data_IF_266980826245
#
_entry.id   IF_266980826245
#
_cell.length_a   1.000
_cell.length_b   1.000
_cell.length_c   1.000
_cell.angle_alpha   90.00
_cell.angle_beta   90.00
_cell.angle_gamma   90.00
#
_symmetry.space_group_name_H-M   'P 1'
#
loop_
_entity.id
_entity.type
_entity.pdbx_description
1 polymer ?
#
# COMPACT_ATOMS: atom_id res chain seq x y z
N UNK A 1 22.00 18.77 12.41
CA UNK A 1 21.36 18.14 11.11
C UNK A 1 20.74 16.51 11.19
N UNK A 2 21.88 15.91 12.05
CA UNK A 2 21.49 14.54 12.91
C UNK A 2 20.35 14.20 13.31
N UNK A 3 19.23 15.21 13.90
CA UNK A 3 18.24 15.63 14.59
C UNK A 3 16.94 15.28 13.63
N UNK A 4 17.36 16.31 12.37
CA UNK A 4 16.18 16.59 11.33
C UNK A 4 15.65 14.81 10.68
N UNK A 5 16.45 14.00 10.58
CA UNK A 5 15.76 13.30 9.73
C UNK A 5 14.91 11.96 10.75
N UNK A 6 16.06 11.81 11.64
CA UNK A 6 15.42 10.83 12.81
C UNK A 6 14.50 11.49 14.00
N UNK A 7 14.02 12.91 13.88
CA UNK A 7 12.90 13.42 14.48
C UNK A 7 11.75 13.35 13.53
N UNK A 8 11.73 13.48 12.08
CA UNK A 8 10.90 13.38 11.01
C UNK A 8 10.46 12.00 10.65
N UNK A 9 11.06 11.11 10.93
CA UNK A 9 11.30 10.16 10.42
C UNK A 9 12.18 9.13 11.26
N UNK A 10 11.71 8.91 12.69
CA UNK A 10 12.19 7.80 14.23
C UNK A 10 12.32 6.20 13.80
N UNK A 11 11.61 5.66 12.35
CA UNK A 11 12.04 4.50 12.31
C UNK A 11 12.72 4.32 11.41
N UNK A 12 13.59 5.74 10.52
CA UNK A 12 14.41 5.28 9.64
C UNK A 12 16.11 5.44 10.39
N UNK A 13 16.70 4.77 10.39
CA UNK A 13 17.98 4.69 11.62
C UNK A 13 18.95 4.63 10.43
N UNK A 14 20.28 4.88 11.09
CA UNK A 14 21.79 4.81 10.23
C UNK A 14 22.35 3.71 10.86
N UNK A 15 22.67 2.71 10.43
CA UNK A 15 22.90 1.02 10.75
C UNK A 15 24.61 1.59 10.47
N UNK A 16 25.55 2.63 10.11
CA UNK A 16 26.78 2.47 10.39
C UNK A 16 27.13 3.99 10.92
N UNK A 17 28.63 3.97 11.20
CA UNK A 17 29.20 5.35 12.01
C UNK A 17 29.24 6.19 11.02
N UNK A 18 29.56 5.85 9.94
CA UNK A 18 29.96 6.50 8.36
C UNK A 18 28.55 7.12 7.87
N UNK A 19 27.12 6.67 8.39
CA UNK A 19 25.84 7.45 7.70
C UNK A 19 25.90 7.35 6.30
N UNK A 20 26.27 5.90 5.67
CA UNK A 20 26.11 5.60 4.44
C UNK A 20 25.42 4.54 4.42
N UNK A 21 24.69 3.95 5.45
CA UNK A 21 23.39 2.80 5.29
C UNK A 21 22.28 3.36 5.92
N UNK A 22 21.79 3.97 5.74
CA UNK A 22 20.17 3.91 6.86
C UNK A 22 19.03 2.42 6.43
N UNK A 23 18.42 2.14 7.24
CA UNK A 23 17.52 1.05 7.48
C UNK A 23 16.26 0.96 8.34
N UNK A 24 15.63 0.73 7.91
CA UNK A 24 13.41 0.87 8.77
C UNK A 24 12.83 1.09 7.87
N UNK A 25 11.94 2.27 8.28
CA UNK A 25 10.34 2.24 7.97
C UNK A 25 10.57 3.66 7.91
N UNK A 26 9.59 4.01 6.45
CA UNK A 26 9.13 5.47 6.24
C UNK A 26 7.68 5.22 6.15
N UNK A 27 6.74 6.13 7.10
CA UNK A 27 5.59 6.03 7.44
C UNK A 27 4.64 7.33 6.67
N UNK A 28 4.04 6.98 5.89
CA UNK A 28 3.27 7.71 5.10
C UNK A 28 1.58 7.06 5.21
N UNK A 29 0.67 8.50 5.57
CA UNK A 29 -0.61 8.22 5.81
C UNK A 29 -1.08 7.08 6.69
N UNK A 30 -0.11 6.77 7.61
CA UNK A 30 -0.79 5.94 8.83
C UNK A 30 0.01 4.43 8.12
N UNK A 31 0.85 4.14 6.90
CA UNK A 31 1.11 2.75 6.57
C UNK A 31 2.79 3.40 6.79
N UNK A 32 3.24 1.66 7.36
CA UNK A 32 4.60 1.97 7.16
C UNK A 32 5.00 1.47 6.29
N UNK A 33 6.11 1.53 5.29
CA UNK A 33 7.00 0.84 4.29
C UNK A 33 8.54 0.73 5.00
N UNK A 34 9.04 -0.86 4.45
CA UNK A 34 10.41 -1.23 4.77
C UNK A 34 11.22 -0.64 3.72
N UNK A 35 12.25 0.40 3.89
CA UNK A 35 12.83 1.03 3.64
C UNK A 35 14.42 1.17 3.94
N UNK A 36 15.48 0.54 3.10
CA UNK A 36 16.72 0.69 3.03
C UNK A 36 17.40 1.56 1.85
N UNK A 37 18.56 2.62 2.71
CA UNK A 37 19.02 3.20 1.47
C UNK A 37 20.35 3.11 1.15
N UNK A 38 21.42 3.14 0.44
CA UNK A 38 22.65 3.32 0.73
C UNK A 38 23.04 4.45 -0.02
N UNK A 39 23.91 5.45 0.98
CA UNK A 39 24.31 6.34 0.28
C UNK A 39 26.05 5.96 -0.28
N UNK A 40 26.49 6.60 -1.46
CA UNK A 40 27.86 6.89 -2.05
C UNK A 40 28.56 7.17 -0.73
N UNK A 41 29.99 7.14 -0.59
CA UNK A 41 30.93 7.15 0.39
C UNK A 41 31.08 9.01 0.82
N UNK A 42 31.13 9.71 -0.46
CA UNK A 42 30.49 11.42 -0.50
C UNK A 42 28.70 11.67 -0.09
N UNK A 43 28.15 10.99 0.33
CA UNK A 43 26.85 10.93 0.96
C UNK A 43 25.92 11.63 0.07
N UNK A 44 26.18 11.78 -1.19
CA UNK A 44 25.43 12.33 -2.12
C UNK A 44 24.42 11.73 -2.43
N UNK A 45 22.85 12.16 -2.20
CA UNK A 45 22.06 11.95 -2.31
C UNK A 45 21.63 11.16 -3.96
N UNK A 46 22.54 11.85 -5.22
CA UNK A 46 22.53 11.47 -6.61
C UNK A 46 22.50 9.95 -6.77
N UNK A 47 23.29 9.70 -6.32
CA UNK A 47 23.67 8.19 -6.71
C UNK A 47 23.25 7.27 -5.23
N UNK A 48 22.38 7.75 -4.86
CA UNK A 48 21.91 6.24 -3.63
C UNK A 48 21.21 5.55 -4.37
N UNK A 49 21.12 4.46 -3.60
CA UNK A 49 20.58 3.42 -3.62
C UNK A 49 19.29 2.34 -3.05
N UNK A 50 18.23 2.67 -3.52
CA UNK A 50 16.95 2.35 -2.60
C UNK A 50 16.60 0.99 -2.86
N UNK A 51 16.41 -0.17 -1.99
CA UNK A 51 15.91 -1.47 -1.54
C UNK A 51 14.46 -0.72 -0.29
N UNK A 52 13.86 -1.23 -1.22
CA UNK A 52 11.98 -0.96 -1.11
C UNK A 52 11.62 -2.28 -0.67
N UNK A 53 10.87 -2.89 0.06
CA UNK A 53 9.96 -4.06 0.09
C UNK A 53 8.67 -3.99 -0.91
N UNK A 54 8.38 -5.11 -1.40
CA UNK A 54 7.25 -5.34 -2.84
C UNK A 54 6.15 -4.66 -2.91
N UNK A 55 5.82 -3.91 -1.28
CA UNK A 55 4.49 -2.78 -1.65
C UNK A 55 4.82 -1.63 -1.88
N UNK A 56 5.95 -1.05 -1.16
CA UNK A 56 6.70 0.12 -1.73
C UNK A 56 7.02 0.14 -3.28
N UNK A 57 7.85 -0.75 -3.88
CA UNK A 57 8.28 -0.89 -4.95
C UNK A 57 6.89 -1.31 -5.78
N UNK A 58 5.53 -1.65 -5.64
CA UNK A 58 4.27 -1.83 -6.37
C UNK A 58 3.95 -0.11 -6.30
N UNK A 59 4.02 0.19 -5.10
CA UNK A 59 3.25 1.87 -5.12
C UNK A 59 3.89 2.54 -5.86
N UNK A 60 5.29 2.74 -6.01
CA UNK A 60 6.10 3.46 -6.76
C UNK A 60 6.06 2.73 -8.21
N UNK A 61 5.58 2.42 -8.72
CA UNK A 61 5.05 1.93 -9.88
C UNK A 61 4.40 2.73 -11.23
N UNK A 62 5.40 3.45 -11.93
CA UNK A 62 4.88 4.08 -12.68
C UNK A 62 5.25 5.90 -12.65
N UNK A 63 5.79 5.87 -11.78
CA UNK A 63 6.43 6.91 -10.70
C UNK A 63 7.91 7.14 -10.46
N UNK A 64 9.08 6.14 -10.94
CA UNK A 64 10.04 5.67 -11.37
C UNK A 64 10.90 6.74 -11.49
N UNK A 65 10.30 7.30 -12.62
CA UNK A 65 11.43 8.47 -13.55
C UNK A 65 11.40 9.88 -12.19
N UNK A 66 9.77 9.61 -11.07
CA UNK A 66 9.80 10.96 -10.74
C UNK A 66 10.88 10.94 -9.67
N UNK A 67 10.65 9.71 -8.66
CA UNK A 67 11.66 9.22 -7.98
C UNK A 67 13.28 9.63 -8.11
N UNK A 68 14.00 9.21 -9.17
CA UNK A 68 14.84 9.26 -9.79
C UNK A 68 15.08 10.99 -10.34
N UNK A 69 14.31 11.61 -10.69
CA UNK A 69 14.29 13.28 -10.49
C UNK A 69 14.34 13.63 -9.41
N UNK A 70 13.59 13.23 -8.33
CA UNK A 70 13.72 13.83 -7.11
C UNK A 70 15.17 13.73 -6.46
N UNK A 71 15.13 12.50 -6.62
CA UNK A 71 16.93 11.87 -6.31
C UNK A 71 17.91 12.89 -6.49
N UNK A 72 17.78 13.11 -7.83
CA UNK A 72 19.02 13.99 -8.47
C UNK A 72 18.88 15.63 -8.29
N UNK A 73 17.58 16.07 -7.63
CA UNK A 73 17.70 17.74 -7.68
C UNK A 73 17.49 17.65 -5.96
N UNK A 74 17.25 17.02 -4.98
CA UNK A 74 17.25 17.19 -3.81
C UNK A 74 19.11 17.18 -3.49
N UNK A 75 18.98 18.15 -2.48
CA UNK A 75 20.45 18.80 -1.89
C UNK A 75 20.69 17.57 -0.96
N UNK A 76 20.05 16.77 -0.02
CA UNK A 76 20.11 16.14 1.06
C UNK A 76 19.19 15.16 1.35
N UNK A 77 19.49 14.04 2.36
CA UNK A 77 18.97 13.23 2.17
C UNK A 77 17.21 13.36 2.72
N UNK A 78 17.40 14.46 3.92
CA UNK A 78 16.54 14.62 4.44
C UNK A 78 15.41 15.64 3.92
N UNK A 79 15.91 16.38 2.81
CA UNK A 79 14.78 17.05 1.40
C UNK A 79 14.42 15.70 0.65
N UNK A 80 15.42 14.52 0.20
CA UNK A 80 14.75 13.45 -0.45
C UNK A 80 13.80 13.00 0.00
N UNK A 81 13.92 12.41 1.45
CA UNK A 81 13.43 11.66 2.17
C UNK A 81 11.34 12.32 2.06
N UNK A 82 11.77 13.51 2.78
CA UNK A 82 10.39 14.28 2.28
C UNK A 82 10.03 14.35 0.58
N UNK A 83 10.41 14.53 0.04
CA UNK A 83 10.40 14.42 -1.52
C UNK A 83 9.50 12.92 -1.81
N UNK A 84 10.33 12.16 -1.72
CA UNK A 84 9.89 10.68 -1.96
C UNK A 84 8.54 10.20 -0.90
N UNK A 85 8.47 11.06 0.46
CA UNK A 85 6.66 10.70 0.80
C UNK A 85 5.79 11.39 0.56
N UNK A 86 5.96 12.93 -0.19
CA UNK A 86 4.83 13.16 -1.34
C UNK A 86 4.50 12.65 -2.76
N UNK A 87 5.51 11.67 -3.40
CA UNK A 87 5.35 11.00 -4.00
C UNK A 87 4.45 9.62 -3.90
N UNK A 88 4.83 8.58 -2.59
CA UNK A 88 3.74 7.92 -2.34
C UNK A 88 3.26 8.29 -1.21
N UNK A 89 2.65 9.76 -1.23
CA UNK A 89 0.82 10.10 -0.52
C UNK A 89 0.01 10.08 -1.72
N UNK A 90 0.73 10.97 -2.87
CA UNK A 90 0.14 10.60 -4.16
C UNK A 90 -0.40 9.51 -4.91
N UNK A 91 0.85 8.61 -4.88
CA UNK A 91 0.33 7.04 -5.18
C UNK A 91 -0.58 6.30 -4.70
N UNK A 92 -0.38 6.79 -3.24
CA UNK A 92 -1.56 6.08 -2.28
C UNK A 92 -3.12 6.68 -2.66
N UNK A 93 -3.30 7.84 -2.31
CA UNK A 93 -4.44 8.94 -2.72
C UNK A 93 -4.91 7.91 -4.35
N UNK A 94 -4.22 7.86 -5.29
CA UNK A 94 -4.62 7.38 -6.44
C UNK A 94 -5.01 6.32 -6.14
N UNK A 95 -4.36 5.27 -5.65
CA UNK A 95 -5.43 3.96 -5.73
C UNK A 95 -6.48 3.71 -4.80
N UNK A 96 -6.65 4.45 -3.57
CA UNK A 96 -7.64 4.68 -3.01
C UNK A 96 -8.89 5.27 -3.86
N UNK A 97 -8.38 6.39 -4.76
CA UNK A 97 -9.15 6.41 -5.89
C UNK A 97 -9.78 5.70 -7.05
N UNK A 98 -8.58 5.09 -7.55
CA UNK A 98 -8.59 3.78 -8.22
C UNK A 98 -8.98 2.41 -7.83
N UNK A 99 -10.14 2.28 -7.37
CA UNK A 99 -10.58 1.81 -6.30
C UNK A 99 -12.07 1.50 -7.89
N UNK A 100 -11.32 0.51 -8.96
CA UNK A 100 -12.29 0.62 -9.84
C UNK A 100 -13.74 -0.38 -8.87
N UNK A 101 -14.97 0.79 -9.60
CA UNK A 101 -16.52 0.41 -8.72
C UNK A 101 -16.58 -0.95 -9.37
N UNK A 102 -16.88 -2.25 -9.11
CA UNK A 102 -17.24 -2.88 -9.53
C UNK A 102 -18.59 -2.95 -10.83
N UNK A 103 -18.43 -3.34 -12.06
CA UNK A 103 -19.24 -3.46 -13.21
C UNK A 103 -20.91 -3.47 -12.71
N UNK A 104 -21.79 -2.74 -12.93
CA UNK A 104 -23.39 -2.89 -12.62
C UNK A 104 -23.85 -4.53 -12.20
N UNK A 105 -23.58 -5.21 -13.21
CA UNK A 105 -23.58 -6.56 -12.91
C UNK A 105 -23.67 -7.37 -11.90
N UNK A 106 -22.00 -7.42 -11.15
CA UNK A 106 -21.43 -7.14 -9.92
C UNK A 106 -22.69 -7.11 -9.19
N UNK A 107 -23.41 -5.75 -8.94
CA UNK A 107 -24.20 -5.57 -7.56
C UNK A 107 -25.68 -6.44 -8.13
N UNK A 108 -26.14 -6.27 -9.59
CA UNK A 108 -26.97 -7.36 -9.68
C UNK A 108 -26.76 -8.82 -9.18
N UNK A 109 -25.78 -9.40 -9.52
CA UNK A 109 -25.61 -10.56 -9.25
C UNK A 109 -25.57 -10.73 -7.19
N UNK A 110 -25.14 -9.95 -7.14
CA UNK A 110 -25.20 -10.00 -5.79
C UNK A 110 -26.71 -9.63 -4.52
N UNK A 111 -26.92 -8.51 -5.47
CA UNK A 111 -28.61 -8.62 -4.85
C UNK A 111 -29.74 -9.98 -5.02
N UNK A 112 -29.29 -10.31 -6.18
CA UNK A 112 -30.15 -11.35 -6.37
C UNK A 112 -29.51 -12.90 -5.52
N UNK A 113 -28.00 -13.19 -5.24
CA UNK A 113 -27.99 -13.84 -4.29
C UNK A 113 -28.47 -14.00 -2.96
N UNK A 114 -28.72 -12.18 -2.74
CA UNK A 114 -29.28 -11.81 -1.32
C UNK A 114 -30.54 -12.02 -1.14
N UNK A 115 -31.12 -11.72 -2.29
CA UNK A 115 -32.95 -12.73 -2.23
C UNK A 115 -32.92 -13.99 -2.16
N UNK A 116 -32.13 -14.25 -2.88
CA UNK A 116 -32.24 -16.31 -2.90
C UNK A 116 -31.59 -16.84 -1.19
N UNK A 117 -30.84 -15.69 -0.76
CA UNK A 117 -30.72 -16.35 0.53
C UNK A 117 -31.44 -15.87 1.73
N UNK A 118 -32.25 -14.84 1.33
CA UNK A 118 -33.42 -14.18 2.33
C UNK A 118 -32.72 -12.43 2.68
N UNK A 119 -33.44 -12.04 2.30
CA UNK A 119 -33.58 -10.06 3.39
C UNK A 119 -33.46 -10.28 4.98
N UNK A 120 -34.12 -11.28 5.26
CA UNK A 120 -34.56 -11.32 6.69
C UNK A 120 -33.37 -11.83 7.41
N UNK A 121 -32.05 -12.08 6.50
CA UNK A 121 -31.03 -12.58 7.46
C UNK A 121 -29.67 -11.55 7.01
N UNK A 122 -30.34 -10.63 6.61
CA UNK A 122 -28.61 -9.34 6.23
C UNK A 122 -29.30 -8.32 7.37
N UNK A 123 -28.37 -8.36 8.51
CA UNK A 123 -27.92 -7.27 9.41
C UNK A 123 -28.12 -6.17 9.36
N UNK A 124 -26.29 -6.08 8.16
CA UNK A 124 -25.77 -5.11 8.11
C UNK A 124 -25.34 -4.80 6.48
N UNK A 125 -24.80 -4.08 5.67
CA UNK A 125 -24.08 -3.96 4.79
C UNK A 125 -23.12 -2.34 4.72
N UNK A 126 -22.25 -2.86 3.91
CA UNK A 126 -21.78 -1.27 4.53
C UNK A 126 -21.69 -0.20 3.14
N UNK A 127 -21.59 1.02 2.93
CA UNK A 127 -22.21 1.85 1.97
C UNK A 127 -21.27 1.10 0.36
N UNK A 128 -19.70 0.56 0.90
CA UNK A 128 -19.23 0.15 -0.40
C UNK A 128 -19.68 -0.56 -0.59
N UNK A 129 -21.07 -1.89 -0.74
CA UNK A 129 -21.29 -3.09 -0.61
C UNK A 129 -19.81 -4.15 -0.67
N UNK A 130 -18.93 -4.19 0.20
CA UNK A 130 -18.01 -4.97 0.49
C UNK A 130 -18.28 -5.51 2.07
N UNK A 131 -18.50 -5.12 2.66
CA UNK A 131 -18.78 -6.25 4.26
C UNK A 131 -20.47 -5.83 4.26
N UNK A 132 -20.92 -7.53 4.13
CA UNK A 132 -22.09 -8.05 4.69
C UNK A 132 -22.08 -8.50 6.12
N UNK A 133 -23.05 -8.43 7.15
CA UNK A 133 -23.05 -9.21 8.47
C UNK A 133 -24.63 -9.56 7.96
N UNK A 134 -24.21 -11.10 8.14
CA UNK A 134 -25.37 -11.79 8.17
C UNK A 134 -25.75 -12.67 9.81
N UNK A 135 -27.03 -12.89 10.11
CA UNK A 135 -27.46 -13.79 10.97
C UNK A 135 -27.79 -15.06 10.43
N UNK A 136 -27.40 -16.19 11.13
CA UNK A 136 -27.94 -17.82 10.84
C UNK A 136 -28.30 -17.85 12.16
N UNK A 137 -29.24 -19.37 12.28
CA UNK A 137 -29.36 -19.39 13.31
C UNK A 137 -29.35 -21.04 13.15
N UNK A 138 -28.55 -21.64 14.37
CA UNK A 138 -28.62 -23.33 14.25
C UNK A 138 -29.40 -23.98 15.34
N UNK A 139 -29.85 -25.21 15.02
CA UNK A 139 -30.22 -25.93 15.43
C UNK A 139 -30.71 -26.10 17.08
N UNK A 140 -29.71 -25.45 17.68
CA UNK A 140 -30.03 -25.53 19.20
C UNK A 140 -30.38 -24.33 19.59
N UNK A 141 -31.05 -23.45 18.72
CA UNK A 141 -31.42 -22.01 18.20
C UNK A 141 -30.60 -20.79 18.92
N UNK A 142 -28.95 -21.11 18.48
CA UNK A 142 -28.33 -19.87 18.80
C UNK A 142 -27.87 -19.18 18.07
N UNK A 143 -27.77 -17.41 18.05
CA UNK A 143 -27.59 -16.62 16.82
C UNK A 143 -26.42 -16.96 16.50
N UNK A 144 -25.99 -16.68 15.36
CA UNK A 144 -24.77 -16.67 14.56
C UNK A 144 -24.35 -15.52 14.05
N UNK A 145 -23.21 -14.83 14.04
CA UNK A 145 -23.40 -13.30 13.15
C UNK A 145 -22.18 -13.64 12.28
N UNK A 146 -22.07 -13.75 10.87
CA UNK A 146 -21.11 -14.15 10.14
C UNK A 146 -20.74 -12.88 9.51
N UNK A 147 -19.48 -12.19 9.77
CA UNK A 147 -19.28 -11.29 9.12
C UNK A 147 -18.29 -11.50 7.72
N UNK A 148 -18.49 -11.08 6.37
CA UNK A 148 -18.12 -11.61 5.28
C UNK A 148 -17.47 -10.38 4.75
N UNK A 149 -16.11 -10.22 4.07
CA UNK A 149 -15.61 -9.48 3.43
C UNK A 149 -15.37 -9.14 1.72
N UNK A 150 -16.39 -9.10 1.00
CA UNK A 150 -16.49 -9.25 -0.47
C UNK A 150 -14.65 -8.56 -1.30
N UNK A 151 -14.35 -9.73 -1.61
CA UNK A 151 -12.84 -8.79 -2.69
C UNK A 151 -13.63 -8.76 -3.57
N UNK A 152 -13.51 -7.69 -4.49
CA UNK A 152 -13.45 -7.53 -6.41
C UNK A 152 -12.36 -8.97 -6.32
N UNK A 153 -13.22 -9.36 -6.80
CA UNK A 153 -12.62 -10.22 -8.36
C UNK A 153 -12.14 -9.25 -9.34
N UNK A 154 -11.18 -8.64 -8.87
CA UNK A 154 -10.55 -7.82 -10.15
C UNK A 154 -9.90 -9.08 -10.64
N UNK A 155 -10.53 -9.33 -12.17
CA UNK A 155 -10.06 -10.10 -13.17
C UNK A 155 -8.63 -9.92 -13.28
N UNK A 156 -7.58 -10.14 -12.77
CA UNK A 156 -6.12 -10.00 -13.01
C UNK A 156 -5.97 -10.94 -14.25
N UNK A 157 -6.62 -10.28 -15.55
CA UNK A 157 -6.30 -10.83 -17.09
C UNK A 157 -4.95 -10.79 -17.33
N UNK A 158 -4.87 -11.30 -17.31
CA UNK A 158 -3.24 -12.29 -18.29
C UNK A 158 -2.13 -10.49 -18.45
N UNK A 159 -1.43 -10.56 -17.70
CA UNK A 159 0.33 -10.07 -18.30
C UNK A 159 1.23 -10.08 -17.09
N UNK A 160 2.15 -11.13 -16.90
CA UNK A 160 2.74 -11.24 -15.83
C UNK A 160 3.39 -12.46 -15.67
N UNK A 161 3.57 -13.14 -16.79
CA UNK A 161 4.52 -14.61 -16.85
C UNK A 161 5.83 -13.76 -17.49
N UNK A 162 6.74 -12.58 -17.58
CA UNK A 162 7.66 -12.60 -18.40
C UNK A 162 8.16 -11.41 -18.03
N UNK A 163 8.64 -11.52 -16.77
CA UNK A 163 9.70 -10.49 -16.63
C UNK A 163 10.86 -10.83 -15.25
N UNK A 164 11.34 -12.05 -15.28
CA UNK A 164 12.35 -12.33 -14.77
C UNK A 164 13.32 -10.69 -14.06
N UNK A 165 13.73 -10.66 -13.13
CA UNK A 165 15.21 -11.00 -12.58
C UNK A 165 15.41 -11.23 -11.27
N UNK A 166 15.14 -12.20 -11.06
CA UNK A 166 16.16 -12.50 -9.33
C UNK A 166 17.02 -11.41 -9.14
N UNK A 167 16.58 -10.84 -7.45
CA UNK A 167 18.27 -11.57 -7.26
C UNK A 167 18.08 -11.07 -5.53
N UNK A 168 18.61 -12.19 -5.16
CA UNK A 168 19.26 -12.82 -3.74
C UNK A 168 18.06 -12.76 -3.14
#
# INVERSE_FOLDING_TARGET
MESSLVKDNPLLLPLNKEKTIYDGFITVQERDFRLRILLPPDRQVKQARLHCCWQLKHLLHGYEHIVKQRQQQSPDLVTFILELKTVLEVGLKSRHECRSIPPPQYYAQLISEMETLGWGKLLFIDTEFRTLRLKAEDSSRRQHILNIKLKSKVKLERVWRDMITHCD
#
